data_IF_480022047466
#
_entry.id   IF_480022047466
#
_cell.length_a   1.000
_cell.length_b   1.000
_cell.length_c   1.000
_cell.angle_alpha   90.00
_cell.angle_beta   90.00
_cell.angle_gamma   90.00
#
_symmetry.space_group_name_H-M   'P 1'
#
loop_
_entity.id
_entity.type
_entity.pdbx_description
1 polymer ?
#
# COMPACT_ATOMS: atom_id res chain seq x y z
N UNK A 1 -40.45 52.40 -28.20
CA UNK A 1 -40.86 51.29 -27.03
C UNK A 1 -39.37 50.78 -27.04
N UNK A 2 -38.75 50.20 -25.92
CA UNK A 2 -37.10 49.87 -26.42
C UNK A 2 -37.17 48.55 -26.54
N UNK A 3 -37.15 47.29 -27.28
CA UNK A 3 -36.50 45.97 -27.33
C UNK A 3 -35.54 45.77 -26.44
N UNK A 4 -36.18 44.60 -25.39
CA UNK A 4 -34.95 44.33 -24.22
C UNK A 4 -34.42 42.80 -24.90
N UNK A 5 -32.89 42.88 -25.01
CA UNK A 5 -32.02 41.60 -25.58
C UNK A 5 -32.12 41.11 -24.43
N UNK A 6 -33.01 39.56 -24.19
CA UNK A 6 -32.19 38.86 -23.09
C UNK A 6 -31.25 38.07 -23.49
N UNK A 7 -29.55 38.58 -22.56
CA UNK A 7 -28.52 37.63 -22.68
C UNK A 7 -28.69 36.46 -21.77
N UNK A 8 -28.82 35.57 -22.38
CA UNK A 8 -28.77 34.18 -21.97
C UNK A 8 -27.58 33.82 -21.30
N UNK A 9 -27.58 33.89 -20.07
CA UNK A 9 -26.32 33.74 -19.46
C UNK A 9 -26.19 32.29 -19.37
N UNK A 10 -24.95 30.92 -19.78
CA UNK A 10 -24.88 30.05 -19.72
C UNK A 10 -23.94 29.99 -18.45
N UNK A 11 -24.57 29.75 -17.07
CA UNK A 11 -23.69 28.88 -16.66
C UNK A 11 -23.59 27.55 -16.32
N UNK A 12 -21.70 27.41 -16.74
CA UNK A 12 -20.83 26.56 -16.68
C UNK A 12 -21.14 26.56 -15.35
N UNK A 13 -21.72 24.91 -14.45
CA UNK A 13 -21.47 24.87 -13.18
C UNK A 13 -19.87 24.20 -13.31
N UNK A 14 -19.09 24.54 -12.71
CA UNK A 14 -17.85 23.73 -12.30
C UNK A 14 -18.36 21.93 -11.79
N UNK A 15 -17.80 21.25 -12.60
CA UNK A 15 -17.84 20.07 -12.28
C UNK A 15 -16.50 19.69 -10.76
N UNK A 16 -17.53 19.37 -9.90
CA UNK A 16 -16.27 19.45 -8.67
C UNK A 16 -15.96 18.28 -8.95
N UNK A 17 -14.75 17.32 -8.61
CA UNK A 17 -13.94 16.47 -8.87
C UNK A 17 -15.07 15.07 -7.63
N UNK A 18 -15.56 14.44 -8.17
CA UNK A 18 -16.13 13.21 -7.43
C UNK A 18 -15.03 12.78 -6.37
N UNK A 19 -15.05 13.11 -5.15
CA UNK A 19 -14.50 12.23 -3.87
C UNK A 19 -14.39 10.68 -4.24
N UNK A 20 -13.30 10.23 -4.45
CA UNK A 20 -12.83 8.66 -4.87
C UNK A 20 -13.18 8.29 -3.73
N UNK A 21 -14.26 7.18 -4.02
CA UNK A 21 -14.93 6.37 -3.08
C UNK A 21 -13.35 5.59 -1.99
N UNK A 22 -12.73 5.40 -1.58
CA UNK A 22 -11.77 4.82 -0.98
C UNK A 22 -12.51 3.68 -0.29
N UNK A 23 -11.75 1.95 -0.54
CA UNK A 23 -11.92 1.01 0.45
C UNK A 23 -10.68 0.85 0.92
N UNK A 24 -10.40 -0.04 2.42
CA UNK A 24 -9.32 -0.36 2.69
C UNK A 24 -9.00 -1.21 3.61
N UNK A 25 -8.21 -2.17 3.66
CA UNK A 25 -7.79 -3.40 4.20
C UNK A 25 -6.69 -3.35 5.24
N UNK A 26 -6.73 -4.03 6.32
CA UNK A 26 -5.79 -4.18 7.47
C UNK A 26 -5.10 -5.77 6.77
N UNK A 27 -3.88 -6.04 7.12
CA UNK A 27 -3.60 -7.01 7.28
C UNK A 27 -2.82 -7.36 8.22
N UNK A 28 -2.27 -8.95 8.86
CA UNK A 28 -1.13 -9.74 9.42
C UNK A 28 -0.30 -10.24 9.08
N UNK A 29 0.80 -10.24 8.73
CA UNK A 29 1.93 -11.46 8.09
C UNK A 29 2.85 -11.83 9.59
N UNK A 30 2.58 -13.39 9.26
CA UNK A 30 3.11 -14.07 10.57
C UNK A 30 4.38 -14.55 10.15
N UNK A 31 5.56 -13.74 10.90
CA UNK A 31 6.76 -14.10 10.03
C UNK A 31 7.06 -15.72 10.48
N UNK A 32 8.01 -16.27 10.51
CA UNK A 32 9.10 -17.37 11.44
C UNK A 32 9.36 -16.62 12.70
N UNK A 33 10.02 -17.46 13.58
CA UNK A 33 10.69 -16.64 14.83
C UNK A 33 10.51 -15.96 15.75
N UNK A 34 8.94 -15.57 15.67
CA UNK A 34 8.28 -15.25 16.72
C UNK A 34 8.42 -13.68 15.69
N UNK A 35 8.61 -13.28 14.88
CA UNK A 35 8.47 -12.14 13.76
C UNK A 35 7.53 -12.03 13.09
N UNK A 36 6.76 -10.95 13.44
CA UNK A 36 4.92 -10.60 12.48
C UNK A 36 5.43 -9.22 12.15
N UNK A 37 4.29 -8.87 10.74
CA UNK A 37 4.29 -7.36 10.32
C UNK A 37 3.05 -7.27 10.14
N UNK A 38 2.54 -5.94 10.79
CA UNK A 38 1.09 -5.35 10.48
C UNK A 38 0.88 -4.30 9.79
N UNK A 39 0.13 -4.03 8.72
CA UNK A 39 -0.46 -2.87 8.05
C UNK A 39 -1.47 -2.87 7.54
N UNK A 40 -2.07 -1.77 6.71
CA UNK A 40 -2.97 -1.45 5.89
C UNK A 40 -2.65 -0.81 4.26
N UNK A 41 -3.76 -1.19 3.84
CA UNK A 41 -3.79 -0.83 2.35
C UNK A 41 -5.06 -0.22 2.03
N UNK A 42 -5.28 1.55 1.10
CA UNK A 42 -6.35 1.73 0.92
C UNK A 42 -6.33 1.73 -0.81
N UNK A 43 -7.23 1.68 -1.65
CA UNK A 43 -7.61 2.27 -3.22
C UNK A 43 -8.46 2.95 -3.49
N UNK A 44 -8.61 3.19 -4.46
CA UNK A 44 -10.26 3.37 -4.75
C UNK A 44 -10.96 2.52 -5.35
N UNK A 45 -12.61 2.52 -4.81
CA UNK A 45 -13.63 0.87 -4.39
C UNK A 45 -13.87 0.34 -6.09
N UNK A 46 -13.45 1.49 -7.39
CA UNK A 46 -13.99 0.92 -8.25
C UNK A 46 -13.39 0.08 -8.88
N UNK A 47 -11.70 -0.11 -8.20
CA UNK A 47 -10.99 -1.68 -8.34
C UNK A 47 -11.43 -2.73 -7.21
N UNK A 48 -12.15 -3.34 -6.80
CA UNK A 48 -12.83 -4.14 -5.71
C UNK A 48 -13.28 -5.16 -7.10
N UNK A 49 -13.56 -5.08 -8.38
CA UNK A 49 -13.80 -6.51 -9.03
C UNK A 49 -12.43 -6.32 -10.40
N UNK A 50 -11.63 -6.12 -9.87
CA UNK A 50 -10.28 -5.88 -10.74
C UNK A 50 -9.27 -7.39 -10.33
N UNK A 51 -8.94 -7.48 -11.14
CA UNK A 51 -8.09 -9.26 -10.49
C UNK A 51 -6.84 -8.43 -9.99
N UNK A 52 -6.31 -7.06 -10.12
CA UNK A 52 -5.33 -6.67 -9.37
C UNK A 52 -5.48 -5.18 -9.26
N UNK A 53 -5.05 -4.85 -7.88
CA UNK A 53 -4.56 -3.25 -7.43
C UNK A 53 -3.01 -3.36 -7.76
N UNK A 54 -2.49 -2.52 -8.35
CA UNK A 54 -1.04 -2.59 -8.60
C UNK A 54 -0.32 -1.04 -7.69
N UNK A 55 1.28 -0.85 -7.37
CA UNK A 55 1.51 -0.15 -6.44
C UNK A 55 1.31 1.37 -7.06
N UNK A 56 0.83 1.54 -8.26
CA UNK A 56 0.22 2.90 -8.72
C UNK A 56 -0.86 3.25 -8.14
N UNK A 57 -2.07 2.60 -8.05
CA UNK A 57 -3.35 2.48 -7.34
C UNK A 57 -3.86 2.48 -5.80
N UNK A 58 -2.20 2.38 -5.35
CA UNK A 58 -2.34 2.22 -3.97
C UNK A 58 -2.39 3.99 -3.53
N UNK A 59 -3.38 4.64 -2.59
CA UNK A 59 -3.89 5.46 -1.86
C UNK A 59 -2.89 6.17 -0.71
N UNK A 60 -2.75 4.64 0.37
CA UNK A 60 -2.38 4.86 1.24
C UNK A 60 -1.58 3.40 1.65
N UNK A 61 -0.21 3.35 2.11
CA UNK A 61 0.22 2.06 2.93
C UNK A 61 1.01 2.41 4.00
N UNK A 62 0.54 1.45 4.92
CA UNK A 62 2.24 1.68 6.01
C UNK A 62 2.03 0.04 6.85
N UNK A 63 3.04 -0.51 6.93
CA UNK A 63 3.49 -1.44 7.33
C UNK A 63 4.86 -0.97 8.68
N UNK A 64 3.71 -1.81 9.51
CA UNK A 64 4.78 -2.02 10.75
C UNK A 64 5.60 -3.09 11.61
N UNK A 65 6.65 -3.81 11.73
CA UNK A 65 7.09 -4.99 12.62
C UNK A 65 7.24 -4.69 13.21
N UNK A 66 7.57 -6.27 13.72
CA UNK A 66 6.90 -6.80 15.56
C UNK A 66 8.29 -8.16 15.58
N UNK A 67 9.30 -8.09 16.98
CA UNK A 67 9.49 -9.32 16.94
C UNK A 67 9.34 -9.07 18.27
N UNK A 68 8.46 -10.39 18.79
CA UNK A 68 7.97 -10.78 20.20
C UNK A 68 6.98 -9.76 20.64
N UNK A 69 6.50 -9.24 20.10
CA UNK A 69 5.34 -7.86 20.11
C UNK A 69 6.18 -6.63 20.08
N UNK A 70 7.35 -6.37 20.28
CA UNK A 70 8.12 -5.24 20.49
C UNK A 70 8.22 -4.75 18.69
N UNK A 71 8.18 -3.38 18.62
CA UNK A 71 8.14 -3.03 17.64
C UNK A 71 9.60 -2.65 17.51
N UNK A 72 9.96 -3.72 15.85
CA UNK A 72 11.55 -3.48 15.37
C UNK A 72 11.37 -2.28 13.70
N UNK A 73 10.66 -1.78 13.30
CA UNK A 73 10.73 -0.64 12.29
C UNK A 73 9.05 -0.55 11.76
N UNK A 74 9.33 0.33 10.69
CA UNK A 74 8.27 0.82 10.18
C UNK A 74 8.63 1.32 8.81
N UNK A 75 7.65 1.30 7.57
CA UNK A 75 7.40 1.99 6.37
C UNK A 75 6.01 2.44 6.25
N UNK A 76 6.28 3.59 5.43
CA UNK A 76 4.83 4.18 5.18
C UNK A 76 4.82 4.57 3.76
N UNK A 77 4.12 4.73 2.78
CA UNK A 77 3.63 5.36 1.07
C UNK A 77 4.17 7.09 1.33
N UNK A 78 4.66 7.40 2.35
CA UNK A 78 4.47 9.12 2.81
C UNK A 78 6.21 8.99 2.33
N UNK A 79 6.67 8.11 3.02
CA UNK A 79 8.16 7.75 3.36
C UNK A 79 8.60 7.34 1.93
N UNK A 80 8.00 6.98 0.86
CA UNK A 80 8.95 7.13 -0.67
C UNK A 80 9.36 7.79 -1.16
N UNK A 81 10.93 7.40 -1.85
CA UNK A 81 11.32 8.48 -2.34
C UNK A 81 11.94 7.68 -3.91
N UNK A 82 12.99 8.77 -4.69
CA UNK A 82 12.96 7.82 -5.81
C UNK A 82 13.91 6.85 -5.93
N UNK A 83 14.41 6.23 -4.67
CA UNK A 83 15.30 5.19 -4.36
C UNK A 83 14.74 4.25 -3.96
N UNK A 84 13.39 4.26 -3.63
CA UNK A 84 12.78 3.11 -2.49
C UNK A 84 12.33 2.12 -3.61
N UNK A 85 12.67 0.81 -3.34
CA UNK A 85 11.95 0.42 -4.04
C UNK A 85 10.67 -0.34 -4.19
N UNK A 86 9.82 0.01 -4.76
CA UNK A 86 8.42 -0.25 -4.39
C UNK A 86 7.31 -1.19 -5.37
N UNK A 87 6.67 -2.18 -5.04
CA UNK A 87 6.12 -2.98 -5.68
C UNK A 87 5.29 -3.39 -4.79
N UNK A 88 3.73 -3.81 -5.39
CA UNK A 88 2.84 -4.05 -4.74
C UNK A 88 1.88 -4.81 -5.88
N UNK A 89 1.23 -5.94 -5.59
CA UNK A 89 0.55 -6.40 -6.20
C UNK A 89 -0.85 -7.23 -5.03
N UNK A 90 -2.07 -6.57 -5.31
CA UNK A 90 -3.02 -6.87 -4.16
C UNK A 90 -4.44 -7.43 -5.26
N UNK A 91 -4.67 -8.68 -5.00
CA UNK A 91 -5.68 -9.30 -5.56
C UNK A 91 -7.00 -8.92 -4.79
N UNK A 92 -8.10 -7.97 -5.37
CA UNK A 92 -9.32 -7.66 -4.33
C UNK A 92 -10.23 -8.33 -4.45
N UNK A 93 -10.83 -9.66 -5.59
CA UNK A 93 -11.39 -10.68 -5.23
C UNK A 93 -11.20 -11.70 -4.29
N UNK A 94 -10.03 -11.63 -4.35
CA UNK A 94 -9.54 -12.82 -2.73
C UNK A 94 -9.23 -12.22 -1.60
N UNK A 95 -9.08 -11.31 -1.59
CA UNK A 95 -8.76 -10.27 -0.54
C UNK A 95 -7.36 -10.42 -0.17
N UNK A 96 -6.28 -10.98 -1.09
CA UNK A 96 -4.94 -11.39 -0.79
C UNK A 96 -3.86 -10.37 -1.48
N UNK A 97 -2.77 -10.70 -0.74
CA UNK A 97 -1.28 -10.16 -1.58
C UNK A 97 -0.88 -11.37 -2.44
N UNK A 98 -0.79 -10.66 -3.80
CA UNK A 98 -0.27 -11.80 -4.42
C UNK A 98 1.40 -12.37 -4.14
N UNK A 99 1.29 -13.57 -3.90
CA UNK A 99 2.63 -14.10 -3.27
C UNK A 99 3.54 -15.32 -4.51
N UNK A 100 4.59 -15.30 -4.13
CA UNK A 100 5.44 -15.54 -5.45
C UNK A 100 5.25 -17.03 -6.43
N UNK A 101 4.68 -16.97 -7.25
CA UNK A 101 4.96 -17.81 -8.53
C UNK A 101 5.21 -17.83 -9.71
N UNK A 102 5.30 -18.91 -10.90
CA UNK A 102 5.69 -18.81 -11.77
C UNK A 102 5.56 -17.42 -12.67
N UNK A 103 4.10 -17.17 -12.63
CA UNK A 103 3.34 -16.19 -13.24
C UNK A 103 3.65 -14.31 -12.79
N UNK A 104 4.17 -14.26 -11.40
CA UNK A 104 4.44 -13.35 -10.26
C UNK A 104 5.53 -13.58 -9.40
N UNK A 105 6.98 -13.18 -9.99
CA UNK A 105 8.11 -13.74 -9.20
C UNK A 105 8.77 -13.31 -8.52
N UNK A 106 8.70 -11.98 -8.07
CA UNK A 106 8.22 -11.07 -7.12
C UNK A 106 7.52 -10.06 -7.19
N UNK A 107 6.19 -10.14 -6.78
CA UNK A 107 4.98 -9.40 -6.89
C UNK A 107 5.29 -8.59 -5.22
N UNK A 108 5.43 -8.28 -4.53
CA UNK A 108 5.87 -7.84 -3.28
C UNK A 108 7.63 -7.18 -2.91
N UNK A 109 7.62 -6.10 -3.12
CA UNK A 109 8.99 -5.28 -2.86
C UNK A 109 8.38 -4.09 -2.13
N UNK A 110 8.91 -3.91 -0.77
CA UNK A 110 8.11 -2.56 0.02
C UNK A 110 9.34 -2.19 0.79
N UNK A 111 9.93 -1.03 0.23
CA UNK A 111 11.38 -0.21 0.73
C UNK A 111 12.26 -1.55 0.86
N UNK A 112 12.57 -2.28 -0.17
CA UNK A 112 13.31 -3.33 0.36
C UNK A 112 13.60 -3.81 -0.73
N UNK A 113 15.18 -4.35 -1.60
CA UNK A 113 15.72 -4.53 -3.09
C UNK A 113 16.00 -5.78 -3.53
N UNK A 114 14.88 -6.41 -3.00
CA UNK A 114 14.61 -8.13 -3.78
C UNK A 114 15.62 -8.87 -2.98
N UNK A 115 16.53 -8.70 -2.91
CA UNK A 115 17.78 -9.33 -2.13
C UNK A 115 18.14 -9.01 -0.13
N UNK A 116 17.22 -8.00 0.04
CA UNK A 116 17.23 -7.85 1.10
C UNK A 116 18.39 -7.66 1.87
N UNK A 117 19.29 -7.17 1.13
CA UNK A 117 20.78 -6.16 1.65
C UNK A 117 20.25 -4.32 1.51
N UNK A 118 18.98 -4.15 1.39
CA UNK A 118 19.12 -2.81 1.62
C UNK A 118 17.43 -2.69 1.66
N UNK A 119 17.03 -2.14 2.97
CA UNK A 119 15.54 -1.55 3.13
C UNK A 119 15.44 -0.48 2.98
N UNK A 120 16.23 0.58 2.69
CA UNK A 120 16.00 1.64 2.48
C UNK A 120 16.97 2.90 3.95
N UNK A 121 16.44 3.94 3.46
CA UNK A 121 16.85 4.93 4.96
C UNK A 121 16.44 4.74 6.38
N UNK A 122 14.95 4.41 6.17
CA UNK A 122 14.11 4.20 7.09
C UNK A 122 14.41 2.86 7.89
N UNK A 123 15.05 2.25 6.69
CA UNK A 123 15.73 0.59 7.73
C UNK A 123 14.69 -0.19 7.79
N UNK A 124 13.68 -0.22 7.38
CA UNK A 124 12.89 -1.35 7.30
C UNK A 124 11.97 -1.40 6.03
N UNK A 125 11.63 -2.78 5.82
CA UNK A 125 11.50 -3.84 4.38
C UNK A 125 10.91 -4.84 4.53
N UNK A 126 9.97 -5.43 3.69
CA UNK A 126 9.13 -6.61 3.36
C UNK A 126 9.34 -7.28 1.69
N UNK A 127 9.92 -8.26 1.80
CA UNK A 127 9.65 -8.42 0.09
C UNK A 127 8.93 -10.05 0.11
N UNK A 128 8.76 -10.10 -1.21
CA UNK A 128 8.54 -11.67 -1.68
C UNK A 128 9.12 -12.28 -2.79
N UNK A 129 10.22 -12.59 -2.25
CA UNK A 129 11.10 -13.32 -3.50
C UNK A 129 10.68 -14.87 -3.95
N UNK A 130 11.31 -15.54 -4.59
CA UNK A 130 11.53 -16.94 -5.11
C UNK A 130 12.11 -17.76 -3.94
N UNK A 131 13.47 -16.90 -2.85
CA UNK A 131 13.34 -18.10 -1.79
C UNK A 131 12.32 -17.79 -0.69
N UNK A 132 12.17 -17.00 0.18
CA UNK A 132 11.16 -16.43 0.79
C UNK A 132 9.92 -15.16 1.21
N UNK A 133 9.30 -15.19 1.83
CA UNK A 133 8.82 -13.74 2.24
C UNK A 133 9.92 -13.34 3.42
N UNK A 134 10.45 -12.51 3.04
CA UNK A 134 11.07 -12.39 4.68
C UNK A 134 11.11 -10.31 4.64
N UNK A 135 11.61 -10.25 6.09
CA UNK A 135 11.93 -8.76 6.85
C UNK A 135 13.20 -8.30 6.01
N UNK A 136 13.50 -6.80 6.00
CA UNK A 136 14.45 -6.36 5.88
C UNK A 136 14.91 -5.61 7.30
N UNK A 137 16.15 -5.51 7.99
CA UNK A 137 16.08 -4.09 9.37
C UNK A 137 17.37 -3.45 9.31
N UNK A 138 17.23 -1.77 9.19
CA UNK A 138 18.50 -1.35 8.90
C UNK A 138 19.34 -2.05 7.83
N UNK A 139 19.17 -2.52 6.85
CA UNK A 139 19.95 -2.96 6.08
C UNK A 139 20.43 -4.46 5.94
N UNK A 140 19.69 -5.52 6.69
CA UNK A 140 20.06 -6.51 7.31
C UNK A 140 18.66 -7.19 7.18
N UNK A 141 18.76 -8.55 6.06
CA UNK A 141 17.86 -9.67 5.42
C UNK A 141 17.84 -9.76 7.30
N UNK A 142 16.63 -10.08 7.81
CA UNK A 142 15.94 -10.93 8.86
C UNK A 142 15.54 -12.42 8.52
N UNK A 143 16.95 -13.61 7.86
CA UNK A 143 16.99 -14.64 7.38
C UNK A 143 15.80 -16.12 8.41
N UNK A 144 15.98 -15.26 10.06
CA UNK A 144 14.96 -15.75 11.28
C UNK A 144 13.74 -15.64 10.83
N UNK A 145 13.21 -14.37 10.12
CA UNK A 145 11.64 -14.13 9.42
C UNK A 145 11.06 -14.76 8.07
N UNK A 146 12.06 -15.29 8.09
CA UNK A 146 11.85 -16.39 6.52
C UNK A 146 10.81 -17.72 6.76
N UNK A 147 9.77 -17.26 5.86
CA UNK A 147 8.79 -18.41 5.33
C UNK A 147 8.51 -18.85 3.66
N UNK A 148 7.34 -19.74 3.93
CA UNK A 148 7.60 -20.11 2.64
C UNK A 148 6.79 -19.48 1.71
N UNK A 149 7.74 -18.75 0.46
CA UNK A 149 7.49 -17.79 -0.45
C UNK A 149 5.83 -17.64 -1.09
N UNK A 150 5.13 -18.46 -1.03
CA UNK A 150 3.78 -19.38 -2.07
C UNK A 150 3.12 -19.35 -0.45
N UNK A 151 3.14 -19.05 0.54
CA UNK A 151 2.58 -18.96 1.74
C UNK A 151 1.38 -17.73 1.57
N UNK A 152 0.38 -18.14 1.37
CA UNK A 152 -0.90 -17.10 1.54
C UNK A 152 -0.71 -15.91 2.71
N UNK A 153 -1.57 -15.07 2.05
CA UNK A 153 -0.93 -13.62 2.71
C UNK A 153 -2.52 -13.06 2.50
N UNK A 154 -3.48 -13.20 3.48
CA UNK A 154 -4.75 -12.54 3.51
C UNK A 154 -4.71 -11.09 4.37
N UNK A 155 -5.62 -9.99 3.77
CA UNK A 155 -6.22 -9.31 4.41
C UNK A 155 -8.00 -9.30 4.61
N UNK A 156 -8.14 -7.85 5.48
CA UNK A 156 -9.28 -8.09 6.01
C UNK A 156 -9.60 -6.47 5.78
N UNK A 157 -10.96 -6.56 5.11
CA UNK A 157 -11.69 -5.17 5.04
C UNK A 157 -11.67 -4.20 6.44
N UNK A 158 -10.96 -3.14 5.94
CA UNK A 158 -11.12 -2.08 7.27
C UNK A 158 -11.19 -0.60 6.70
N UNK A 159 -12.77 -0.36 6.04
CA UNK A 159 -12.89 0.66 5.54
C UNK A 159 -12.10 2.33 6.74
N UNK A 160 -12.57 2.00 8.12
CA UNK A 160 -12.49 2.36 9.13
C UNK A 160 -10.89 2.99 9.35
N UNK A 161 -9.84 2.14 8.93
CA UNK A 161 -8.91 2.46 9.28
C UNK A 161 -8.10 3.68 9.52
N UNK A 162 -7.82 3.59 10.75
CA UNK A 162 -7.04 5.36 10.91
C UNK A 162 -5.72 5.19 10.24
N UNK A 163 -5.54 5.69 8.65
CA UNK A 163 -4.19 5.84 8.46
C UNK A 163 -3.37 6.81 9.32
N UNK A 164 -2.31 6.39 9.60
CA UNK A 164 -0.97 7.85 9.85
C UNK A 164 -1.16 8.75 8.96
N UNK A 165 -0.80 10.02 9.07
CA UNK A 165 -0.89 11.18 7.91
C UNK A 165 0.39 10.97 6.80
N UNK A 166 1.34 9.63 7.07
CA UNK A 166 2.56 9.64 6.49
C UNK A 166 2.39 8.14 5.64
N UNK A 167 1.49 7.57 5.60
CA UNK A 167 0.80 6.71 4.77
C UNK A 167 0.23 6.95 3.58
N UNK A 168 -0.05 7.94 3.32
CA UNK A 168 -0.94 8.76 2.35
C UNK A 168 0.15 9.29 0.93
N UNK A 169 -0.87 9.59 0.31
CA UNK A 169 0.34 10.33 -1.19
C UNK A 169 -0.23 11.62 -0.23
N UNK A 170 0.71 12.73 -0.61
CA UNK A 170 0.78 14.13 -0.51
C UNK A 170 -0.10 14.72 -0.80
N UNK A 171 -1.12 14.44 -2.25
CA UNK A 171 -1.84 14.77 -3.22
C UNK A 171 -3.49 14.43 -2.29
N UNK A 172 -3.45 13.23 -1.59
CA UNK A 172 -4.80 13.17 -0.93
C UNK A 172 -4.94 13.93 0.74
N UNK A 173 -3.32 14.40 1.00
CA UNK A 173 -3.83 14.87 2.24
C UNK A 173 -4.25 16.83 2.31
N UNK A 174 -3.84 16.81 1.09
CA UNK A 174 -4.28 18.30 0.73
C UNK A 174 -5.30 18.66 0.32
N UNK A 175 -6.71 17.45 -0.36
CA UNK A 175 -8.28 16.78 -0.49
C UNK A 175 -8.58 17.15 1.00
N UNK A 176 -7.94 16.52 2.28
CA UNK A 176 -9.00 17.17 3.32
C UNK A 176 -9.36 18.20 3.97
N UNK A 177 -8.46 19.44 3.28
CA UNK A 177 -8.12 20.15 3.84
C UNK A 177 -8.64 21.29 3.47
N UNK A 178 -9.81 21.41 2.47
CA UNK A 178 -10.78 22.33 1.79
C UNK A 178 -12.29 22.14 2.18
#
# INVERSE_FOLDING_TARGET
MPLRILLALCLAAPALPAAADSVAYRFEWPGAGGYAMRGALSFDAALMGTQRVLETDVQCFVIEGYHQEERIGRWALGMKDEETTWRLTFDPVLEEFVVWGPQAPMPQAWNMDGGGYDCGPEGFGFNIGNAAQDLCVNGDLIEQSQVDPARAFPAERDDDYPFPADACRAEMLMSRLR
#
